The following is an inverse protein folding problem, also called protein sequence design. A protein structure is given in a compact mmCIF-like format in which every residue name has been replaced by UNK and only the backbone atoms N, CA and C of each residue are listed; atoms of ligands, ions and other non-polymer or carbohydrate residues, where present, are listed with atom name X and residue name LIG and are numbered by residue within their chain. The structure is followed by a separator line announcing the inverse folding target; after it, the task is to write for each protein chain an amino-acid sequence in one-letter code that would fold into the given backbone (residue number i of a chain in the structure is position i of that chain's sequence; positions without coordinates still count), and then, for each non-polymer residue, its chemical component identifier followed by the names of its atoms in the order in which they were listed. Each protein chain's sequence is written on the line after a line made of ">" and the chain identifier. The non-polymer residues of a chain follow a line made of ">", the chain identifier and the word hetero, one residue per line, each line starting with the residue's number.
data_IF_062673679414
#
_entry.id   IF_062673679414
#
_cell.length_a   1.000
_cell.length_b   1.000
_cell.length_c   1.000
_cell.angle_alpha   90.00
_cell.angle_beta   90.00
_cell.angle_gamma   90.00
#
_symmetry.space_group_name_H-M   'P 1'
#
loop_
_entity.id
_entity.type
_entity.pdbx_description
1 polymer ?
#
# COMPACT_ATOMS: atom_id res chain seq x y z
N UNK A 1 19.16 13.56 7.32
CA UNK A 1 17.81 14.14 6.76
C UNK A 1 16.54 12.91 5.83
N UNK A 2 17.41 12.70 4.83
CA UNK A 2 17.13 11.50 3.32
C UNK A 2 16.20 10.31 4.02
N UNK A 3 16.77 9.62 5.32
CA UNK A 3 15.98 8.63 5.99
C UNK A 3 15.25 8.49 6.59
N UNK A 4 14.21 10.03 6.61
CA UNK A 4 12.99 10.36 7.35
C UNK A 4 12.09 10.17 5.93
N UNK A 5 12.24 10.82 4.56
CA UNK A 5 11.39 10.87 3.27
C UNK A 5 10.94 9.61 3.12
N UNK A 6 11.80 8.76 2.86
CA UNK A 6 11.83 7.46 2.52
C UNK A 6 11.06 6.54 3.11
N UNK A 7 11.13 6.58 4.77
CA UNK A 7 10.35 6.06 5.78
C UNK A 7 8.85 6.71 5.87
N UNK A 8 8.74 7.84 5.97
CA UNK A 8 7.38 8.59 5.30
C UNK A 8 6.53 8.40 4.18
N UNK A 9 7.05 8.27 3.27
CA UNK A 9 6.68 7.64 2.09
C UNK A 9 6.63 6.11 1.90
N UNK A 10 7.42 5.36 2.45
CA UNK A 10 6.80 3.81 2.77
C UNK A 10 5.34 3.64 4.36
N UNK A 11 5.82 4.74 5.33
CA UNK A 11 4.33 4.39 6.02
C UNK A 11 3.11 5.06 5.52
N UNK A 12 3.37 6.24 4.60
CA UNK A 12 2.06 6.13 4.00
C UNK A 12 1.63 5.31 3.34
N UNK A 13 1.97 4.52 2.20
CA UNK A 13 1.50 3.44 1.57
C UNK A 13 1.16 2.74 2.12
N UNK A 14 1.77 2.53 3.72
CA UNK A 14 1.19 1.21 4.31
C UNK A 14 -0.25 1.73 5.03
N UNK A 15 -0.42 3.28 5.31
CA UNK A 15 -1.61 3.55 6.02
C UNK A 15 -2.86 3.56 4.89
N UNK A 16 -2.20 3.87 3.52
CA UNK A 16 -3.40 3.81 2.44
C UNK A 16 -3.49 2.58 2.02
N UNK A 17 -3.10 1.40 2.57
CA UNK A 17 -2.96 0.00 1.44
C UNK A 17 -4.08 -0.47 3.33
N UNK A 18 -3.77 -0.17 4.21
CA UNK A 18 -4.40 -0.28 5.39
C UNK A 18 -6.07 0.24 5.54
N UNK A 19 -5.93 1.19 4.60
CA UNK A 19 -7.69 2.67 4.62
C UNK A 19 -8.29 1.87 3.78
N UNK A 20 -7.94 1.85 2.80
CA UNK A 20 -8.07 1.26 1.56
C UNK A 20 -9.07 0.19 0.89
N UNK A 21 -8.11 -0.70 1.78
CA UNK A 21 -8.08 -2.25 1.63
C UNK A 21 -8.99 -2.82 2.94
N UNK A 22 -9.34 -4.04 2.99
CA UNK A 22 -9.60 -4.67 3.87
C UNK A 22 -8.54 -5.73 4.80
N UNK A 23 -7.14 -5.09 4.13
CA UNK A 23 -6.13 -6.21 4.57
C UNK A 23 -5.52 -5.53 6.22
N UNK A 24 -5.41 -6.18 7.03
CA UNK A 24 -4.21 -6.17 7.73
C UNK A 24 -2.59 -6.42 7.62
N UNK A 25 -2.13 -5.66 8.31
CA UNK A 25 -0.55 -5.23 8.36
C UNK A 25 0.10 -6.60 7.94
N UNK A 26 -0.52 -8.22 8.74
CA UNK A 26 -0.11 -9.62 8.19
C UNK A 26 -0.58 -9.49 6.49
N UNK A 27 -1.83 -9.01 6.07
CA UNK A 27 -2.03 -9.32 4.88
C UNK A 27 -1.08 -8.66 3.61
N UNK A 28 -0.79 -7.64 3.86
CA UNK A 28 0.64 -6.51 3.07
C UNK A 28 1.42 -7.51 3.53
N UNK A 29 1.97 -7.82 4.68
CA UNK A 29 3.48 -8.24 5.30
C UNK A 29 3.43 -9.93 4.22
N UNK A 30 2.34 -10.57 3.94
CA UNK A 30 2.59 -11.50 2.76
C UNK A 30 2.33 -11.22 1.91
N UNK A 31 1.81 -10.52 1.12
CA UNK A 31 1.97 -9.91 -0.47
C UNK A 31 2.97 -9.35 -0.79
N UNK A 32 4.14 -8.87 0.62
CA UNK A 32 5.32 -7.83 0.15
C UNK A 32 6.58 -9.26 0.14
N UNK A 33 6.24 -10.60 0.66
CA UNK A 33 6.62 -11.73 1.08
C UNK A 33 7.77 -11.14 2.11
N UNK A 34 7.55 -10.51 2.98
CA UNK A 34 7.79 -9.76 3.90
C UNK A 34 7.66 -10.15 5.55
N UNK A 35 8.65 -10.63 6.65
CA UNK A 35 8.03 -10.80 7.44
C UNK A 35 7.04 -9.76 8.24
N UNK A 36 6.05 -10.33 8.75
CA UNK A 36 5.42 -8.81 9.77
C UNK A 36 6.36 -7.52 10.52
N UNK A 37 7.34 -8.59 11.61
CA UNK A 37 8.12 -7.81 12.09
C UNK A 37 9.02 -6.53 11.30
N UNK A 38 9.32 -6.80 9.95
CA UNK A 38 9.72 -5.79 8.96
C UNK A 38 9.18 -4.82 8.97
N UNK A 39 7.64 -5.35 8.69
CA UNK A 39 6.58 -4.49 8.16
C UNK A 39 6.47 -3.15 9.42
N UNK A 40 6.14 -3.87 10.98
CA UNK A 40 5.82 -3.06 11.98
C UNK A 40 6.85 -2.49 12.49
N UNK A 41 8.64 -3.03 12.10
CA UNK A 41 9.62 -1.51 12.47
C UNK A 41 9.49 -0.45 11.48
N UNK A 42 8.76 -0.68 10.08
CA UNK A 42 8.43 0.66 9.40
C UNK A 42 7.53 1.46 10.20
N UNK A 43 6.21 0.61 10.64
CA UNK A 43 4.79 1.34 10.92
C UNK A 43 5.09 1.67 12.04
N UNK A 44 5.50 1.18 13.27
CA UNK A 44 5.42 1.78 14.20
C UNK A 44 7.01 2.24 15.10
N UNK A 45 8.05 1.35 14.69
CA UNK A 45 9.25 1.91 15.16
C UNK A 45 9.80 2.88 14.36
N UNK A 46 9.61 3.37 13.41
CA UNK A 46 9.82 4.17 12.87
C UNK A 46 11.34 4.07 11.85
N UNK A 47 11.46 2.64 11.82
CA UNK A 47 12.93 2.47 11.28
C UNK A 47 12.98 1.85 10.26
N UNK A 48 13.88 2.46 9.14
CA UNK A 48 13.58 1.96 7.58
C UNK A 48 14.48 0.79 7.73
N UNK A 49 14.18 -0.65 6.82
CA UNK A 49 15.13 -1.51 6.75
C UNK A 49 15.77 -1.04 5.72
N UNK A 50 16.77 -1.38 5.88
CA UNK A 50 18.41 -1.63 4.71
C UNK A 50 18.55 -1.96 3.70
N UNK A 51 17.26 -2.67 3.21
CA UNK A 51 16.61 -3.48 2.38
C UNK A 51 15.72 -2.42 0.93
N UNK A 52 16.19 -2.40 0.33
CA UNK A 52 15.97 -1.36 -0.79
C UNK A 52 14.83 -2.37 -1.85
N UNK A 53 14.86 -3.86 -1.78
CA UNK A 53 13.98 -4.41 -2.60
C UNK A 53 12.50 -4.04 -1.89
N UNK A 54 12.54 -4.26 -0.42
CA UNK A 54 11.20 -3.90 0.12
C UNK A 54 10.26 -2.25 -0.40
N UNK A 55 11.22 -1.14 -0.80
CA UNK A 55 10.14 -0.23 -1.13
C UNK A 55 10.24 -0.33 -1.82
N UNK A 56 10.49 -1.52 -3.18
CA UNK A 56 10.23 -1.64 -4.68
C UNK A 56 8.85 -2.67 -4.76
N UNK A 57 9.20 -3.35 -3.56
CA UNK A 57 7.90 -3.85 -3.54
C UNK A 57 6.62 -3.35 -3.38
N UNK A 58 6.81 -2.76 -2.42
CA UNK A 58 5.76 -1.63 -1.20
C UNK A 58 5.28 -0.91 -2.40
N UNK A 59 5.66 -0.26 -3.34
CA UNK A 59 5.33 0.37 -4.26
C UNK A 59 4.63 0.12 -5.09
N UNK A 60 4.91 -1.13 -5.72
CA UNK A 60 4.16 -1.92 -6.76
C UNK A 60 3.34 -2.34 -6.38
N UNK A 61 2.99 -2.85 -5.50
CA UNK A 61 1.61 -3.20 -4.34
C UNK A 61 0.91 -1.60 -4.21
N UNK A 62 1.01 -0.78 -3.99
CA UNK A 62 0.50 0.20 -4.06
C UNK A 62 0.17 0.69 -5.46
N UNK A 63 0.75 0.51 -6.82
CA UNK A 63 0.08 1.08 -7.10
C UNK A 63 -0.69 0.03 -8.21
N UNK A 64 -0.29 -1.50 -8.01
CA UNK A 64 -2.31 -2.58 -8.02
C UNK A 64 -2.63 -2.19 -8.17
N UNK A 65 -2.95 -1.60 -6.44
CA UNK A 65 -4.05 -1.64 -5.82
C UNK A 65 -4.79 0.11 -6.10
N UNK A 66 -4.03 0.57 -6.56
CA UNK A 66 -4.62 1.65 -6.92
C UNK A 66 -5.30 1.93 -8.64
N UNK A 67 -4.80 1.21 -9.32
CA UNK A 67 -5.26 0.60 -10.63
C UNK A 67 -6.58 -0.09 -10.67
N UNK A 68 -6.83 -0.72 -9.47
CA UNK A 68 -7.81 -1.62 -8.94
C UNK A 68 -9.12 -0.69 -8.50
N UNK A 69 -8.79 0.26 -8.21
CA UNK A 69 -9.52 1.19 -7.31
C UNK A 69 -9.65 1.91 -8.04
N UNK A 70 -9.80 2.54 -8.81
CA UNK A 70 -9.82 3.31 -10.27
C UNK A 70 -10.60 2.98 -11.28
N UNK A 71 -10.35 1.25 -11.69
CA UNK A 71 -11.43 0.52 -12.08
C UNK A 71 -12.51 -0.15 -11.81
N UNK A 72 -12.93 0.11 -10.41
CA UNK A 72 -13.81 0.27 -9.77
C UNK A 72 -14.82 1.22 -10.00
N UNK A 73 -14.15 2.42 -9.63
CA UNK A 73 -14.89 3.49 -9.55
C UNK A 73 -15.49 3.87 -10.98
N UNK A 74 -14.41 3.36 -12.29
CA UNK A 74 -15.40 3.39 -13.44
C UNK A 74 -16.10 2.35 -13.82
N UNK A 75 -16.19 1.28 -13.20
CA UNK A 75 -17.30 0.22 -13.33
C UNK A 75 -18.54 0.67 -12.69
N UNK A 76 -18.46 1.69 -11.53
CA UNK A 76 -19.65 1.95 -10.67
C UNK A 76 -20.34 3.48 -11.40
N UNK A 77 -20.07 3.94 -12.41
CA UNK A 77 -20.33 4.91 -13.17
C UNK A 77 -21.15 4.28 -14.58
N UNK A 78 -20.85 3.14 -15.18
CA UNK A 78 -21.37 2.13 -16.15
C UNK A 78 -23.31 1.91 -16.07
N UNK A 79 -23.29 1.98 -14.59
CA UNK A 79 -24.56 1.81 -14.38
C UNK A 79 -25.96 3.36 -14.30
N UNK A 80 -25.62 3.97 -14.96
CA UNK A 80 -26.40 5.27 -15.16
C UNK A 80 -26.44 5.67 -16.69
N UNK A 81 -26.51 4.79 -17.46
CA UNK A 81 -26.45 5.25 -18.96
C UNK A 81 -27.87 4.34 -19.43
N UNK A 82 -28.81 3.89 -18.38
CA UNK A 82 -29.88 3.32 -18.86
C UNK A 82 -31.53 3.99 -18.47
N UNK A 83 -31.46 5.06 -18.53
CA UNK A 83 -33.04 5.38 -18.98
C UNK A 83 -32.96 6.84 -19.06
N UNK A 84 -32.96 7.25 -20.12
CA UNK A 84 -33.58 8.86 -20.66
C UNK A 84 -34.15 8.48 -21.86
#
# INVERSE_FOLDING_TARGET
>A
MENNFRLQICKNIINYLLESTNYSLKNIADLLHCSIRQLRTIYFDELMPANVSFERELVRLYLLILEINIHKQHEGLAYNWGCL
#
